data_IF_765058440207
#
_entry.id   IF_765058440207
#
_cell.length_a   1.000
_cell.length_b   1.000
_cell.length_c   1.000
_cell.angle_alpha   90.00
_cell.angle_beta   90.00
_cell.angle_gamma   90.00
#
_symmetry.space_group_name_H-M   'P 1'
#
loop_
_entity.id
_entity.type
_entity.pdbx_description
1 polymer ?
#
# COMPACT_ATOMS: atom_id res chain seq x y z
N UNK A 1 -12.68 21.43 8.88
CA UNK A 1 -11.20 20.53 8.72
C UNK A 1 -11.19 20.61 7.54
N UNK A 2 -10.08 21.16 7.09
CA UNK A 2 -9.54 20.95 5.45
C UNK A 2 -9.09 19.86 4.71
N UNK A 3 -9.49 18.83 4.17
CA UNK A 3 -8.93 18.00 3.26
C UNK A 3 -7.61 18.06 2.96
N UNK A 4 -6.75 17.07 3.27
CA UNK A 4 -5.32 17.19 3.32
C UNK A 4 -5.08 17.92 1.62
N UNK A 5 -4.50 18.67 1.17
CA UNK A 5 -3.66 18.79 0.10
C UNK A 5 -2.65 17.32 -0.61
N UNK A 6 -3.42 16.46 -1.22
CA UNK A 6 -2.80 15.33 -1.75
C UNK A 6 -1.72 15.66 -2.85
N UNK A 7 -2.37 16.85 -3.48
CA UNK A 7 -1.43 16.67 -4.78
C UNK A 7 0.34 17.63 -4.09
N UNK A 8 0.39 17.91 -2.96
CA UNK A 8 1.71 18.29 -2.42
C UNK A 8 3.09 17.04 -2.66
N UNK A 9 2.27 15.81 -2.01
CA UNK A 9 2.98 14.34 -2.50
C UNK A 9 3.05 13.60 -4.08
N UNK A 10 2.36 14.38 -4.63
CA UNK A 10 2.27 13.86 -6.13
C UNK A 10 3.14 14.65 -6.65
N UNK A 11 3.89 15.43 -6.41
CA UNK A 11 4.89 16.21 -6.63
C UNK A 11 5.59 16.12 -7.69
N UNK A 12 5.19 17.29 -8.85
CA UNK A 12 4.98 17.74 -9.90
C UNK A 12 6.17 16.98 -11.07
N UNK A 13 6.10 15.39 -10.66
CA UNK A 13 7.06 14.71 -12.04
C UNK A 13 5.67 14.51 -13.24
N UNK A 14 6.44 14.33 -14.37
CA UNK A 14 5.86 13.61 -15.67
C UNK A 14 5.53 12.30 -15.09
N UNK A 15 4.19 12.35 -15.32
CA UNK A 15 3.04 11.49 -15.30
C UNK A 15 3.33 10.03 -15.38
N UNK A 16 4.38 9.36 -14.96
CA UNK A 16 5.48 8.20 -15.43
C UNK A 16 4.18 7.36 -15.70
N UNK A 17 3.99 6.97 -16.66
CA UNK A 17 2.87 5.69 -16.66
C UNK A 17 3.26 4.56 -16.13
N UNK A 18 2.40 3.82 -15.62
CA UNK A 18 2.22 2.59 -14.31
C UNK A 18 3.39 1.32 -15.13
N UNK A 19 2.97 1.08 -16.11
CA UNK A 19 4.28 0.38 -17.21
C UNK A 19 5.35 0.62 -17.02
N UNK A 20 5.82 2.09 -17.01
CA UNK A 20 7.00 2.29 -17.56
C UNK A 20 7.67 2.72 -15.67
N UNK A 21 7.06 2.89 -14.92
CA UNK A 21 7.71 3.00 -13.11
C UNK A 21 7.80 1.23 -13.19
N UNK A 22 7.03 0.28 -13.48
CA UNK A 22 6.93 -1.39 -13.41
C UNK A 22 8.38 -1.46 -13.95
N UNK A 23 8.30 -1.27 -14.83
CA UNK A 23 9.83 -1.94 -15.76
C UNK A 23 10.99 -0.70 -15.03
N UNK A 24 11.41 0.36 -14.64
CA UNK A 24 11.78 0.93 -14.31
C UNK A 24 12.49 0.56 -12.72
N UNK A 25 11.53 -0.34 -11.67
CA UNK A 25 11.77 -0.98 -10.32
C UNK A 25 11.52 -2.58 -10.43
N UNK A 26 11.62 -2.49 -11.60
CA UNK A 26 11.97 -4.21 -11.67
C UNK A 26 10.95 -5.34 -11.01
N UNK A 27 9.65 -4.82 -11.16
CA UNK A 27 8.50 -5.18 -10.64
C UNK A 27 7.96 -5.71 -11.53
N UNK A 28 7.60 -7.26 -11.26
CA UNK A 28 6.81 -8.41 -12.19
C UNK A 28 5.26 -8.55 -11.58
N UNK A 29 4.45 -8.84 -12.09
CA UNK A 29 3.41 -9.31 -11.71
C UNK A 29 3.34 -11.05 -10.83
N UNK A 30 2.52 -10.52 -9.15
CA UNK A 30 2.44 -11.60 -9.13
C UNK A 30 2.00 -13.17 -9.49
N UNK A 31 2.35 -14.09 -9.62
CA UNK A 31 1.68 -14.94 -10.17
C UNK A 31 0.74 -16.00 -9.21
N UNK A 32 1.50 -15.86 -8.01
CA UNK A 32 0.72 -16.46 -7.13
C UNK A 32 0.80 -15.84 -5.65
N UNK A 33 0.22 -16.27 -4.56
CA UNK A 33 0.04 -15.57 -3.10
C UNK A 33 1.55 -16.60 -2.58
N UNK A 34 2.65 -16.99 -3.12
CA UNK A 34 3.68 -17.24 -2.50
C UNK A 34 4.92 -16.17 -3.28
N UNK A 35 4.40 -15.49 -4.14
CA UNK A 35 4.87 -14.46 -4.86
C UNK A 35 4.93 -13.10 -3.71
N UNK A 36 4.01 -13.09 -3.05
CA UNK A 36 3.14 -11.80 -2.14
C UNK A 36 4.41 -12.09 -0.21
N UNK A 37 4.85 -13.03 -0.32
CA UNK A 37 5.41 -13.82 0.92
C UNK A 37 6.67 -13.02 1.05
N UNK A 38 6.80 -11.48 2.00
CA UNK A 38 7.96 -11.16 2.37
C UNK A 38 8.30 -10.86 3.76
N UNK A 39 9.03 -10.76 4.27
CA UNK A 39 9.71 -10.68 5.76
C UNK A 39 9.21 -9.14 5.78
N UNK A 40 7.79 -8.89 5.97
CA UNK A 40 7.28 -7.24 6.08
C UNK A 40 7.01 -6.62 7.53
N UNK A 41 6.88 -8.02 8.44
CA UNK A 41 6.83 -7.88 9.83
C UNK A 41 7.92 -8.15 11.11
N UNK A 42 8.33 -7.30 11.99
CA UNK A 42 9.25 -7.46 12.77
C UNK A 42 9.07 -8.34 13.58
N UNK A 43 7.43 -8.55 13.81
CA UNK A 43 6.99 -9.76 14.19
C UNK A 43 5.84 -9.88 14.51
N UNK A 44 5.09 -10.92 14.44
CA UNK A 44 3.25 -11.59 14.95
C UNK A 44 2.87 -10.61 15.56
N UNK A 45 3.41 -9.51 16.70
CA UNK A 45 2.85 -8.63 17.50
C UNK A 45 2.27 -7.43 16.99
N UNK A 46 3.59 -6.98 15.58
CA UNK A 46 3.17 -5.90 14.59
C UNK A 46 2.14 -6.39 13.53
N UNK A 47 2.10 -7.84 12.68
CA UNK A 47 0.78 -8.16 12.19
C UNK A 47 -0.31 -7.97 13.06
N UNK A 48 -0.28 -8.58 13.75
CA UNK A 48 -1.70 -8.32 14.84
C UNK A 48 -2.34 -7.33 15.04
N UNK A 49 -1.85 -6.41 15.51
CA UNK A 49 -1.35 -4.94 15.48
C UNK A 49 -2.05 -4.21 14.03
N UNK A 50 -1.50 -4.60 13.20
CA UNK A 50 -2.28 -4.17 11.74
C UNK A 50 -3.29 -4.39 11.62
N UNK A 51 -3.66 -6.06 11.29
CA UNK A 51 -4.80 -6.23 11.25
C UNK A 51 -5.86 -5.86 12.37
N UNK A 52 -5.94 -5.42 13.43
CA UNK A 52 -7.02 -4.85 14.49
C UNK A 52 -7.48 -3.82 13.76
N UNK A 53 -6.55 -3.06 13.63
CA UNK A 53 -6.57 -1.41 12.30
C UNK A 53 -7.75 -1.61 11.17
N UNK A 54 -7.06 -2.69 10.74
CA UNK A 54 -8.00 -2.86 9.70
C UNK A 54 -9.29 -3.23 9.65
N UNK A 55 -9.71 -4.32 10.40
CA UNK A 55 -11.37 -4.64 11.01
C UNK A 55 -12.03 -3.51 11.52
N UNK A 56 -11.08 -2.30 12.15
CA UNK A 56 -11.97 -1.53 12.65
C UNK A 56 -12.24 -0.15 11.79
N UNK A 57 -11.23 0.03 10.84
CA UNK A 57 -11.33 0.48 9.61
C UNK A 57 -12.81 0.44 8.63
N UNK A 58 -12.87 -1.38 8.36
CA UNK A 58 -13.77 -1.70 7.66
C UNK A 58 -15.19 -1.74 8.43
N UNK A 59 -15.09 -1.71 10.05
CA UNK A 59 -16.16 -1.88 10.60
C UNK A 59 -16.81 -0.18 10.75
N UNK A 60 -16.04 0.96 10.60
CA UNK A 60 -16.57 2.04 10.86
C UNK A 60 -16.95 2.85 9.18
N UNK A 61 -16.42 1.98 7.99
CA UNK A 61 -17.12 2.27 6.83
C UNK A 61 -18.72 1.41 6.96
N UNK A 62 -18.94 0.50 7.38
CA UNK A 62 -20.37 -0.65 7.40
C UNK A 62 -21.34 0.30 8.74
N UNK A 63 -20.86 1.79 9.15
CA UNK A 63 -21.78 1.56 10.49
C UNK A 63 -22.56 3.30 9.86
#
# INVERSE_FOLDING_TARGET
MSEPDFSAYLGGTDAVPVEELARRQGVRPAASLDDLRADLWDSDQELDAFLADVRESRRADLA
#
